data_IF_620000131102
#
_entry.id   IF_620000131102
#
_cell.length_a   1.000
_cell.length_b   1.000
_cell.length_c   1.000
_cell.angle_alpha   90.00
_cell.angle_beta   90.00
_cell.angle_gamma   90.00
#
_symmetry.space_group_name_H-M   'P 1'
#
loop_
_entity.id
_entity.type
_entity.pdbx_description
1 polymer ?
#
# COMPACT_ATOMS: atom_id res chain seq x y z
N UNK A 1 58.84 -2.32 -29.89
CA UNK A 1 57.91 -2.17 -31.32
C UNK A 1 56.67 -2.87 -31.42
N UNK A 2 56.91 -4.39 -31.27
CA UNK A 2 55.95 -4.97 -31.56
C UNK A 2 54.59 -4.76 -31.49
N UNK A 3 54.58 -5.06 -29.91
CA UNK A 3 53.36 -3.86 -29.88
C UNK A 3 52.70 -2.76 -30.39
N UNK A 4 53.08 -1.62 -30.60
CA UNK A 4 52.44 -0.65 -31.60
C UNK A 4 52.60 -0.88 -32.91
N UNK A 5 53.15 -1.73 -33.69
CA UNK A 5 52.49 -2.61 -34.48
C UNK A 5 51.54 -2.70 -34.83
N UNK A 6 51.31 -4.20 -33.98
CA UNK A 6 50.13 -4.69 -33.74
C UNK A 6 48.60 -3.80 -33.71
N UNK A 7 49.04 -2.53 -32.48
CA UNK A 7 47.62 -2.00 -32.25
C UNK A 7 47.40 -1.36 -33.70
N UNK A 8 48.84 -0.71 -34.37
CA UNK A 8 48.29 0.10 -35.84
C UNK A 8 47.81 -0.83 -36.87
N UNK A 9 48.30 -1.83 -37.19
CA UNK A 9 47.63 -3.62 -37.72
C UNK A 9 46.21 -3.00 -37.66
N UNK A 10 45.80 -3.89 -36.03
CA UNK A 10 45.01 -3.78 -36.09
C UNK A 10 43.51 -2.28 -36.03
N UNK A 11 44.34 -1.23 -35.95
CA UNK A 11 43.10 0.20 -36.44
C UNK A 11 42.95 0.14 -37.78
N UNK A 12 43.99 -0.42 -38.19
CA UNK A 12 44.13 0.28 -40.01
C UNK A 12 43.20 -0.90 -40.38
N UNK A 13 42.92 -2.25 -39.87
CA UNK A 13 41.77 -3.54 -40.17
C UNK A 13 40.32 -2.75 -39.72
N UNK A 14 40.35 -2.16 -38.78
CA UNK A 14 38.93 -1.53 -38.43
C UNK A 14 38.46 -0.31 -39.01
N UNK A 15 39.41 0.74 -39.87
CA UNK A 15 38.94 1.72 -40.49
C UNK A 15 38.58 1.34 -42.05
N UNK A 16 39.30 -0.24 -42.53
CA UNK A 16 38.88 -0.39 -43.90
C UNK A 16 37.67 -1.05 -44.31
N UNK A 17 37.38 -1.29 -42.59
CA UNK A 17 36.20 -2.02 -42.53
C UNK A 17 35.17 -1.95 -41.67
N UNK A 18 35.13 -0.38 -41.92
CA UNK A 18 34.15 1.18 -40.64
C UNK A 18 33.27 0.48 -40.31
N UNK A 19 32.30 -0.16 -41.64
CA UNK A 19 30.73 0.14 -41.81
C UNK A 19 30.33 -1.28 -40.65
N UNK A 20 31.59 -2.78 -41.00
CA UNK A 20 31.03 -3.89 -40.07
C UNK A 20 31.47 -3.85 -38.76
N UNK A 21 32.57 -2.93 -38.34
CA UNK A 21 33.17 -2.76 -37.35
C UNK A 21 31.93 -2.32 -36.42
N UNK A 22 31.50 -0.93 -37.04
CA UNK A 22 30.29 -0.11 -36.35
C UNK A 22 28.99 -1.01 -35.94
N UNK A 23 28.69 -1.72 -37.20
CA UNK A 23 27.25 -2.54 -37.15
C UNK A 23 27.94 -3.79 -35.63
N UNK A 24 28.85 -4.24 -35.73
CA UNK A 24 29.24 -5.25 -34.41
C UNK A 24 28.86 -4.42 -33.06
N UNK A 25 29.16 -3.19 -32.76
CA UNK A 25 29.89 -2.01 -31.63
C UNK A 25 28.14 -1.82 -31.36
N UNK A 26 27.54 -1.64 -32.48
CA UNK A 26 26.32 -0.95 -32.06
C UNK A 26 25.01 -2.42 -31.38
N UNK A 27 25.93 -3.70 -31.76
CA UNK A 27 25.00 -5.08 -31.71
C UNK A 27 25.04 -4.98 -29.87
N UNK A 28 26.42 -5.07 -29.73
CA UNK A 28 27.16 -4.95 -28.25
C UNK A 28 26.45 -4.07 -27.56
N UNK A 29 26.45 -2.70 -27.77
CA UNK A 29 25.73 -1.72 -27.02
C UNK A 29 24.86 -2.11 -26.40
N UNK A 30 23.48 -2.52 -27.56
CA UNK A 30 22.19 -2.64 -27.59
C UNK A 30 21.96 -3.84 -26.81
N UNK A 31 22.73 -4.69 -26.80
CA UNK A 31 22.50 -5.85 -26.00
C UNK A 31 22.87 -5.37 -24.92
N UNK A 32 24.16 -5.16 -24.50
CA UNK A 32 24.45 -4.95 -22.90
C UNK A 32 23.33 -3.98 -22.23
N UNK A 33 23.12 -2.64 -23.00
CA UNK A 33 21.70 -1.51 -22.61
C UNK A 33 20.53 -2.33 -22.35
N UNK A 34 19.88 -3.63 -23.19
CA UNK A 34 19.20 -4.31 -23.02
C UNK A 34 18.59 -4.59 -21.42
N UNK A 35 20.01 -5.09 -21.28
CA UNK A 35 20.27 -6.28 -19.92
C UNK A 35 20.56 -5.14 -19.16
N UNK A 36 21.09 -4.00 -18.92
CA UNK A 36 20.97 -3.11 -17.67
C UNK A 36 19.79 -2.67 -17.85
N UNK A 37 18.96 -2.10 -18.79
CA UNK A 37 17.54 -1.34 -18.68
C UNK A 37 16.84 -2.35 -17.86
N UNK A 38 16.68 -3.81 -18.19
CA UNK A 38 16.01 -4.71 -17.54
C UNK A 38 15.85 -4.92 -16.30
N UNK A 39 17.30 -4.93 -15.88
CA UNK A 39 17.70 -5.23 -14.29
C UNK A 39 17.62 -3.75 -13.85
N UNK A 40 17.66 -2.35 -14.43
CA UNK A 40 16.96 -1.38 -13.15
C UNK A 40 15.25 -1.06 -13.54
N UNK A 41 14.89 -1.71 -14.57
CA UNK A 41 13.15 -2.08 -14.45
C UNK A 41 13.39 -2.44 -13.21
N UNK A 42 13.41 -4.51 -12.98
CA UNK A 42 13.54 -5.03 -12.25
C UNK A 42 13.62 -4.48 -10.75
N UNK A 43 14.92 -4.01 -10.29
CA UNK A 43 15.03 -3.56 -9.16
C UNK A 43 14.01 -2.14 -8.65
N UNK A 44 13.84 -1.48 -9.79
CA UNK A 44 12.87 -0.24 -9.74
C UNK A 44 11.57 -0.82 -9.11
N UNK A 45 10.96 -2.04 -9.63
CA UNK A 45 9.99 -2.22 -8.91
C UNK A 45 9.65 -3.01 -8.19
N UNK A 46 11.13 -3.72 -7.61
CA UNK A 46 11.16 -4.79 -6.33
C UNK A 46 11.06 -3.18 -5.26
N UNK A 47 11.91 -2.39 -5.31
CA UNK A 47 12.01 -0.64 -4.51
C UNK A 47 10.73 -0.54 -4.28
N UNK A 48 9.98 0.25 -5.23
CA UNK A 48 8.58 0.41 -5.08
C UNK A 48 7.46 -0.33 -4.16
N UNK A 49 7.98 -1.75 -4.51
CA UNK A 49 7.02 -3.06 -3.84
C UNK A 49 7.07 -3.15 -2.51
N UNK A 50 8.54 -2.80 -2.15
CA UNK A 50 8.57 -2.60 -0.53
C UNK A 50 8.43 -1.47 -0.32
N UNK A 51 8.34 -0.39 -0.65
CA UNK A 51 7.95 1.03 -0.36
C UNK A 51 6.42 1.01 0.35
N UNK A 52 5.08 0.41 -0.79
CA UNK A 52 4.60 0.40 -0.75
C UNK A 52 3.82 -1.14 0.08
N UNK A 53 4.61 -1.85 0.55
CA UNK A 53 4.37 -2.80 1.86
C UNK A 53 4.60 -2.14 2.99
N UNK A 54 5.45 -1.43 2.99
CA UNK A 54 5.97 -0.62 4.23
C UNK A 54 4.59 0.87 5.03
N UNK A 55 4.34 1.29 3.65
CA UNK A 55 3.10 2.46 3.25
C UNK A 55 1.85 1.51 3.97
N UNK A 56 1.47 0.28 3.73
CA UNK A 56 0.22 -0.43 3.91
C UNK A 56 0.16 -1.06 5.18
N UNK A 57 1.37 -0.79 6.10
CA UNK A 57 1.40 -1.44 7.97
C UNK A 57 2.25 -2.31 7.55
N UNK A 58 3.38 -3.10 7.03
CA UNK A 58 4.28 -3.83 6.50
C UNK A 58 4.05 -5.19 6.21
N UNK A 59 4.92 -5.75 6.27
CA UNK A 59 4.86 -7.64 6.22
C UNK A 59 4.34 -8.04 7.71
N UNK A 60 4.46 -7.03 8.56
CA UNK A 60 3.99 -7.82 9.88
C UNK A 60 2.15 -7.77 10.62
N UNK A 61 1.66 -7.37 9.57
CA UNK A 61 -0.24 -7.31 9.28
C UNK A 61 -0.43 -8.47 9.73
N UNK A 62 -1.30 -8.72 10.21
CA UNK A 62 -1.90 -9.75 10.05
C UNK A 62 -3.57 -9.66 9.84
N UNK A 63 -4.00 -10.45 9.00
CA UNK A 63 -5.53 -9.66 9.05
C UNK A 63 -6.43 -11.34 9.80
N UNK A 64 -7.21 -11.19 9.77
CA UNK A 64 -8.09 -11.96 11.10
C UNK A 64 -9.24 -11.92 10.35
N UNK A 65 -9.81 -12.64 8.94
CA UNK A 65 -11.00 -12.51 8.42
C UNK A 65 -11.97 -13.77 9.21
N UNK A 66 -13.61 -13.88 9.44
CA UNK A 66 -14.06 -14.45 9.20
C UNK A 66 -14.52 -15.43 8.02
N UNK A 67 -14.30 -16.92 8.12
CA UNK A 67 -14.54 -17.82 7.37
C UNK A 67 -15.89 -18.40 7.48
N UNK A 68 -16.84 -18.69 6.36
CA UNK A 68 -17.41 -19.81 7.25
C UNK A 68 -17.41 -21.04 7.03
N UNK A 69 -17.89 -22.01 7.86
CA UNK A 69 -17.54 -23.47 8.03
C UNK A 69 -17.67 -23.98 7.04
N UNK A 70 -16.48 -25.23 6.62
CA UNK A 70 -16.67 -25.91 5.28
C UNK A 70 -18.05 -26.89 4.96
N UNK A 71 -18.59 -27.42 4.03
CA UNK A 71 -20.20 -27.70 3.83
C UNK A 71 -20.34 -28.92 4.50
N UNK A 72 -19.39 -29.85 4.89
CA UNK A 72 -19.40 -30.67 5.94
C UNK A 72 -19.78 -30.52 7.57
N UNK A 73 -19.15 -29.12 7.87
CA UNK A 73 -19.47 -28.54 9.52
C UNK A 73 -20.61 -27.94 9.19
N UNK A 74 -21.67 -27.51 8.44
CA UNK A 74 -22.07 -26.58 8.08
C UNK A 74 -23.46 -26.49 9.63
N UNK A 75 -24.07 -28.03 9.92
CA UNK A 75 -24.65 -27.81 11.02
C UNK A 75 -23.69 -27.27 12.45
N UNK A 76 -22.68 -26.89 12.64
CA UNK A 76 -22.18 -25.72 13.52
C UNK A 76 -22.28 -24.77 13.34
N UNK A 77 -22.21 -23.99 12.08
CA UNK A 77 -22.91 -22.71 11.60
C UNK A 77 -23.22 -21.48 12.90
N UNK A 78 -24.66 -22.19 13.03
CA UNK A 78 -25.29 -21.54 14.35
C UNK A 78 -24.43 -21.89 15.52
N UNK A 79 -23.51 -22.33 15.73
CA UNK A 79 -22.36 -22.13 17.07
C UNK A 79 -21.34 -21.04 16.94
N UNK A 80 -21.36 -20.47 16.00
CA UNK A 80 -19.75 -19.86 15.52
C UNK A 80 -20.83 -18.34 14.70
N UNK A 81 -20.75 -17.58 16.45
CA UNK A 81 -20.82 -16.23 15.97
C UNK A 81 -20.45 -15.31 15.23
N UNK A 82 -19.50 -15.84 14.99
CA UNK A 82 -18.06 -15.08 13.76
C UNK A 82 -16.97 -14.33 15.19
N UNK A 83 -16.32 -13.47 14.87
CA UNK A 83 -15.20 -12.33 14.85
C UNK A 83 -16.20 -11.54 15.67
N UNK A 84 -15.86 -11.64 17.09
CA UNK A 84 -16.74 -10.45 17.93
C UNK A 84 -15.31 -9.28 18.37
N UNK A 85 -15.89 -8.13 18.89
CA UNK A 85 -15.30 -7.18 19.38
C UNK A 85 -14.20 -7.57 20.79
N UNK A 86 -15.09 -8.28 21.37
CA UNK A 86 -14.56 -9.49 22.76
C UNK A 86 -13.25 -9.96 22.38
N UNK A 87 -13.34 -10.95 20.91
CA UNK A 87 -11.96 -11.52 20.89
C UNK A 87 -11.31 -10.70 20.75
N UNK A 88 -11.42 -9.23 19.71
CA UNK A 88 -10.00 -8.06 19.80
C UNK A 88 -9.91 -7.97 21.18
N UNK A 89 -10.59 -8.07 22.21
CA UNK A 89 -10.12 -7.23 23.63
C UNK A 89 -9.32 -8.49 24.00
N UNK A 90 -9.81 -9.72 24.22
CA UNK A 90 -8.81 -11.01 24.17
C UNK A 90 -7.65 -11.33 23.78
N UNK A 91 -7.28 -10.39 22.29
CA UNK A 91 -6.25 -10.71 21.63
C UNK A 91 -5.50 -9.56 22.20
N UNK A 92 -5.80 -8.26 22.18
CA UNK A 92 -5.22 -7.28 22.86
C UNK A 92 -4.30 -7.44 23.78
N UNK A 93 -5.23 -8.17 24.95
CA UNK A 93 -4.68 -8.39 26.26
C UNK A 93 -4.65 -9.72 27.12
N UNK A 94 -4.25 -10.58 26.13
CA UNK A 94 -3.52 -11.70 26.23
C UNK A 94 -2.70 -11.76 25.14
N UNK A 95 -2.18 -11.93 24.00
CA UNK A 95 -1.58 -12.05 22.69
C UNK A 95 -0.10 -11.36 22.98
N UNK A 96 1.08 -11.38 24.14
CA UNK A 96 2.34 -10.37 24.16
C UNK A 96 2.92 -10.49 22.76
N UNK A 97 2.74 -10.69 21.98
CA UNK A 97 3.45 -10.97 20.60
C UNK A 97 2.74 -10.12 19.65
N UNK A 98 1.46 -9.78 20.22
CA UNK A 98 0.74 -8.24 18.73
C UNK A 98 1.05 -7.42 20.10
N UNK A 99 1.75 -6.43 18.84
CA UNK A 99 1.86 -4.62 19.02
C UNK A 99 0.59 -3.85 19.59
N UNK A 100 0.01 -4.37 17.93
CA UNK A 100 -1.31 -3.72 17.83
C UNK A 100 -2.62 -4.43 17.91
N UNK A 101 -4.05 -4.05 18.01
CA UNK A 101 -4.94 -4.78 17.14
C UNK A 101 -5.89 -3.83 17.11
N UNK A 102 -6.89 -4.11 16.01
CA UNK A 102 -7.73 -2.94 15.91
C UNK A 102 -9.32 -3.84 15.09
N UNK A 103 -10.29 -3.84 15.73
CA UNK A 103 -11.24 -4.81 14.87
C UNK A 103 -11.60 -3.70 13.87
N UNK A 104 -12.31 -3.73 12.76
CA UNK A 104 -12.81 -3.55 11.69
C UNK A 104 -14.59 -4.30 11.85
N UNK A 105 -14.98 -3.25 11.27
CA UNK A 105 -16.60 -2.96 10.95
C UNK A 105 -17.15 -2.18 9.20
N UNK A 106 -16.97 -3.37 8.69
CA UNK A 106 -17.25 -2.50 7.60
C UNK A 106 -19.02 -2.47 7.86
N UNK A 107 -19.79 -1.31 6.88
CA UNK A 107 -20.81 -0.74 6.70
C UNK A 107 -21.05 -0.37 5.24
N UNK A 108 -21.57 -1.15 4.75
CA UNK A 108 -22.23 -1.75 3.44
C UNK A 108 -23.11 -0.40 3.16
N UNK A 109 -23.08 0.60 1.68
CA UNK A 109 -23.80 1.14 1.24
C UNK A 109 -24.33 3.24 1.91
N UNK A 110 -22.52 2.88 2.43
CA UNK A 110 -22.89 4.09 3.68
C UNK A 110 -22.86 5.55 2.44
N UNK A 111 -23.43 6.46 3.09
CA UNK A 111 -23.63 7.67 2.00
C UNK A 111 -22.88 9.04 2.94
N UNK A 112 -22.13 9.58 2.30
CA UNK A 112 -21.89 11.35 2.76
C UNK A 112 -22.68 12.12 2.51
N UNK A 113 -23.27 13.18 3.29
CA UNK A 113 -24.10 13.82 2.75
C UNK A 113 -24.00 15.08 3.53
N UNK A 114 -23.69 16.57 2.61
CA UNK A 114 -23.23 17.81 3.57
C UNK A 114 -24.29 18.90 2.81
N UNK A 115 -25.16 19.37 3.23
CA UNK A 115 -25.88 20.46 2.66
C UNK A 115 -26.46 19.85 1.43
N UNK A 116 -26.43 20.09 0.78
CA UNK A 116 -27.31 19.84 -0.69
C UNK A 116 -25.99 19.16 -1.55
N UNK A 117 -24.73 18.75 -1.07
CA UNK A 117 -23.74 17.64 -2.13
C UNK A 117 -23.71 16.40 -1.17
N UNK A 118 -24.04 15.20 -1.92
CA UNK A 118 -23.73 14.03 -1.63
C UNK A 118 -22.21 13.43 -2.33
N UNK A 119 -21.70 12.72 -1.60
CA UNK A 119 -20.34 11.81 -2.11
C UNK A 119 -20.80 10.19 -1.94
N UNK A 120 -19.68 9.61 -2.44
CA UNK A 120 -20.26 8.17 -2.97
C UNK A 120 -18.96 7.47 -2.01
N UNK A 121 -19.24 7.15 -1.16
CA UNK A 121 -18.32 6.73 0.37
C UNK A 121 -18.25 4.84 -0.01
N UNK A 122 -16.66 4.84 -1.24
CA UNK A 122 -16.70 3.51 -1.57
C UNK A 122 -16.23 2.36 -0.39
N UNK A 123 -15.50 2.87 1.02
CA UNK A 123 -15.83 1.89 1.59
C UNK A 123 -15.80 3.00 3.39
N UNK A 124 -17.03 2.24 3.82
CA UNK A 124 -17.08 2.83 5.56
C UNK A 124 -16.58 1.94 6.48
N UNK A 125 -15.73 2.18 7.31
CA UNK A 125 -15.73 1.07 8.31
C UNK A 125 -15.12 1.88 9.80
N UNK A 126 -15.83 1.15 10.80
CA UNK A 126 -15.85 1.59 12.02
C UNK A 126 -14.46 0.73 12.69
N UNK A 127 -13.42 2.00 13.35
CA UNK A 127 -12.10 1.21 13.76
C UNK A 127 -11.95 1.96 14.67
N UNK A 128 -10.58 1.15 15.79
CA UNK A 128 -10.01 1.78 17.14
C UNK A 128 -9.29 2.66 16.26
N UNK A 129 -8.83 3.33 17.57
CA UNK A 129 -7.16 3.76 17.17
C UNK A 129 -5.82 4.28 16.78
N UNK A 130 -5.74 2.74 17.65
CA UNK A 130 -4.56 1.62 16.91
C UNK A 130 -4.91 1.49 15.72
N UNK A 131 -5.78 1.62 14.35
CA UNK A 131 -5.76 1.46 12.89
C UNK A 131 -4.71 2.67 12.15
N UNK A 132 -4.59 3.89 12.65
CA UNK A 132 -3.72 5.15 12.40
C UNK A 132 -2.36 4.09 12.56
N UNK A 133 -1.97 3.67 13.15
CA UNK A 133 -0.37 3.15 13.39
C UNK A 133 -0.40 2.09 12.47
N UNK A 134 -1.13 1.03 12.48
CA UNK A 134 -1.61 0.06 12.17
C UNK A 134 -1.69 0.03 10.44
N UNK A 135 -2.25 0.74 10.10
CA UNK A 135 -2.39 1.45 8.50
C UNK A 135 -1.42 2.71 7.88
N UNK A 136 -0.84 2.78 8.85
CA UNK A 136 0.56 3.82 8.56
C UNK A 136 -0.36 5.23 7.67
N UNK A 137 -1.67 5.54 7.83
CA UNK A 137 -2.51 6.66 7.73
C UNK A 137 -2.10 7.83 7.98
N UNK A 138 -1.90 9.10 7.01
CA UNK A 138 -1.58 10.01 7.51
C UNK A 138 -2.31 11.22 7.66
N UNK A 139 -2.91 12.19 8.43
CA UNK A 139 -3.53 13.25 8.29
C UNK A 139 -2.95 14.38 7.94
N UNK A 140 -4.04 14.49 6.63
CA UNK A 140 -3.57 16.18 5.80
C UNK A 140 -4.09 17.04 7.06
N UNK A 141 -5.25 17.19 7.22
CA UNK A 141 -6.03 17.90 7.64
C UNK A 141 -6.50 17.73 9.35
N UNK A 142 -6.92 18.50 10.27
CA UNK A 142 -7.17 17.84 11.21
C UNK A 142 -6.14 16.85 12.53
N UNK A 143 -6.95 16.07 13.04
CA UNK A 143 -6.62 15.14 14.09
C UNK A 143 -7.55 14.14 13.54
N UNK A 144 -7.10 13.10 14.01
CA UNK A 144 -7.66 11.65 14.34
C UNK A 144 -8.27 11.47 16.10
N UNK A 145 -9.55 10.64 15.68
CA UNK A 145 -10.34 10.80 17.14
C UNK A 145 -9.23 10.06 18.24
N UNK A 146 -9.57 10.26 19.36
CA UNK A 146 -8.76 10.23 20.57
C UNK A 146 -9.66 8.67 21.29
N UNK A 147 -8.76 8.21 21.57
CA UNK A 147 -9.46 6.62 22.89
C UNK A 147 -10.24 7.18 23.59
N UNK A 148 -10.77 8.22 23.89
CA UNK A 148 -11.88 8.81 24.99
C UNK A 148 -13.05 8.86 24.01
N UNK A 149 -13.09 9.35 23.00
CA UNK A 149 -14.24 9.58 22.46
C UNK A 149 -14.47 8.03 21.38
N UNK A 150 -13.36 7.10 21.70
CA UNK A 150 -14.13 6.14 21.05
C UNK A 150 -14.83 5.31 22.51
N UNK A 151 -14.63 5.32 23.27
CA UNK A 151 -14.78 4.90 24.31
C UNK A 151 -16.14 5.66 24.76
N UNK A 152 -16.63 7.11 24.85
CA UNK A 152 -17.75 7.88 24.90
C UNK A 152 -18.72 7.54 23.78
N UNK A 153 -18.63 6.88 22.69
CA UNK A 153 -19.22 6.84 21.46
C UNK A 153 -19.82 7.71 20.88
N UNK A 154 -18.95 8.91 20.83
CA UNK A 154 -18.95 10.41 20.24
C UNK A 154 -19.11 10.02 18.81
N UNK A 155 -20.35 10.91 18.56
CA UNK A 155 -20.40 11.02 16.68
C UNK A 155 -18.80 11.70 15.97
N UNK A 156 -18.11 11.05 15.68
CA UNK A 156 -16.84 11.43 15.07
C UNK A 156 -16.32 10.43 13.47
N UNK A 157 -15.79 11.43 12.91
CA UNK A 157 -15.42 10.25 11.81
C UNK A 157 -14.27 10.96 10.78
N UNK A 158 -13.52 10.42 10.27
CA UNK A 158 -12.38 10.48 9.39
C UNK A 158 -12.59 10.13 8.01
N UNK A 159 -12.44 11.66 7.02
CA UNK A 159 -12.77 11.68 5.80
C UNK A 159 -11.99 11.22 5.06
N UNK A 160 -11.62 10.49 3.60
CA UNK A 160 -10.90 10.68 2.47
C UNK A 160 -10.64 11.88 2.13
N UNK A 161 -9.75 12.10 1.38
CA UNK A 161 -9.14 13.59 0.77
C UNK A 161 -10.27 13.63 -0.42
N UNK A 162 -10.66 12.66 -1.07
CA UNK A 162 -11.03 12.29 -2.11
C UNK A 162 -13.26 13.05 -2.02
N UNK A 163 -13.79 12.75 -0.69
CA UNK A 163 -14.48 12.75 -0.10
C UNK A 163 -15.07 14.16 0.26
N UNK A 164 -13.76 14.96 1.18
CA UNK A 164 -13.77 15.77 1.62
C UNK A 164 -13.62 17.20 0.16
N UNK A 165 -13.44 16.29 -0.71
CA UNK A 165 -12.95 17.63 -1.75
C UNK A 165 -14.55 17.80 -2.77
N UNK A 166 -14.96 16.50 -2.54
CA UNK A 166 -16.39 16.44 -3.49
C UNK A 166 -17.56 17.10 -2.62
N UNK A 167 -17.49 17.11 -1.07
CA UNK A 167 -18.60 17.46 -0.21
C UNK A 167 -18.24 19.22 0.27
N UNK A 168 -16.63 19.24 0.05
CA UNK A 168 -16.46 20.77 0.96
C UNK A 168 -15.79 21.42 0.18
N UNK A 169 -15.12 21.43 -1.22
CA UNK A 169 -13.84 21.81 -2.02
C UNK A 169 -12.64 22.03 -1.60
N UNK A 170 -12.55 23.43 -1.99
CA UNK A 170 -11.34 23.91 -1.07
C UNK A 170 -11.38 24.48 0.49
N UNK A 171 -12.87 24.37 0.94
CA UNK A 171 -12.35 25.15 2.16
C UNK A 171 -12.61 23.67 2.76
N UNK A 172 -11.76 23.78 3.91
CA UNK A 172 -11.53 22.92 5.12
C UNK A 172 -12.67 22.43 5.85
N UNK A 173 -13.14 21.82 6.07
CA UNK A 173 -13.95 21.12 7.36
C UNK A 173 -13.34 20.92 8.28
N UNK A 174 -12.22 21.54 8.80
CA UNK A 174 -11.44 21.49 9.96
C UNK A 174 -12.60 22.12 11.13
N UNK A 175 -12.55 20.28 11.65
CA UNK A 175 -13.89 20.80 13.12
C UNK A 175 -12.51 21.69 13.93
N UNK A 176 -12.91 23.16 14.28
CA UNK A 176 -12.20 23.70 15.13
C UNK A 176 -11.72 22.23 16.59
N UNK A 177 -10.64 22.26 17.19
CA UNK A 177 -10.19 21.94 18.54
C UNK A 177 -11.04 21.81 19.23
#
# INVERSE_FOLDING_TARGET
>A
MILINTITIGLREIASHWFRSLLTIIGVVLGIVSLVTMSAIVQGMENAMKERMVAYGGADKINIDHEDPPDYQEHKRDYSPGITVQDAYALKNNATLLKLVSPEMYVSRARATYQDKRAYVSSFMGVWEDVMELEAHVIKFGRFFHPLEDLQAKNVCVIGADIRDQLFGETTPAGEP
#
